data_IF_341325131566
#
_entry.id   IF_341325131566
#
_cell.length_a   1.000
_cell.length_b   1.000
_cell.length_c   1.000
_cell.angle_alpha   90.00
_cell.angle_beta   90.00
_cell.angle_gamma   90.00
#
_symmetry.space_group_name_H-M   'P 1'
#
loop_
_entity.id
_entity.type
_entity.pdbx_description
1 polymer ?
#
# COMPACT_ATOMS: atom_id res chain seq x y z
N UNK A 1 -6.34 -4.95 -8.72
CA UNK A 1 -5.00 -3.65 -8.43
C UNK A 1 -4.12 -3.83 -9.61
N UNK A 2 -3.98 -2.49 -10.10
CA UNK A 2 -2.52 -2.55 -11.01
C UNK A 2 -1.77 -1.49 -10.87
N UNK A 3 -0.54 -1.56 -10.97
CA UNK A 3 0.70 -0.60 -10.54
C UNK A 3 1.34 -0.13 -11.68
N UNK A 4 1.25 1.20 -12.14
CA UNK A 4 2.44 1.43 -13.55
C UNK A 4 3.55 1.97 -13.01
N UNK A 5 4.49 1.65 -12.88
CA UNK A 5 5.94 2.50 -12.77
C UNK A 5 6.28 3.45 -13.67
N UNK A 6 6.20 5.09 -13.17
CA UNK A 6 6.87 6.26 -14.17
C UNK A 6 8.04 6.33 -14.23
N UNK A 7 8.73 6.67 -15.46
CA UNK A 7 10.17 7.23 -15.52
C UNK A 7 10.09 8.77 -14.67
N UNK A 8 10.75 9.15 -13.72
CA UNK A 8 10.85 10.30 -13.20
C UNK A 8 13.04 11.01 -12.53
N UNK A 9 12.71 11.62 -12.21
CA UNK A 9 14.23 12.56 -11.62
C UNK A 9 14.68 11.53 -11.02
N UNK A 10 16.20 11.00 -11.14
CA UNK A 10 16.76 10.62 -10.02
C UNK A 10 16.55 10.85 -8.38
N UNK A 11 16.40 9.96 -7.76
CA UNK A 11 16.06 10.04 -6.46
C UNK A 11 14.64 10.02 -6.25
N UNK A 12 13.90 10.17 -7.07
CA UNK A 12 12.35 9.90 -6.85
C UNK A 12 11.62 8.28 -7.52
N UNK A 13 10.78 8.09 -7.04
CA UNK A 13 9.71 7.13 -7.93
C UNK A 13 8.29 7.66 -7.68
N UNK A 14 7.63 8.02 -8.85
CA UNK A 14 6.20 7.36 -9.11
C UNK A 14 6.06 6.38 -9.62
N UNK A 15 4.53 6.23 -9.37
CA UNK A 15 3.41 5.46 -9.95
C UNK A 15 2.02 5.74 -9.82
N UNK A 16 1.68 5.22 -11.40
CA UNK A 16 -0.15 5.36 -11.47
C UNK A 16 -0.83 4.08 -10.97
N UNK A 17 -1.20 4.53 -9.81
CA UNK A 17 -2.35 3.47 -9.01
C UNK A 17 -3.71 3.36 -9.28
N UNK A 18 -4.35 2.44 -10.11
CA UNK A 18 -5.32 2.03 -10.15
C UNK A 18 -5.98 0.44 -9.13
N UNK A 19 -6.91 1.34 -8.31
CA UNK A 19 -7.90 0.09 -7.55
C UNK A 19 -9.20 -0.22 -8.17
N UNK A 20 -9.63 -1.27 -7.99
CA UNK A 20 -11.24 -1.60 -8.21
C UNK A 20 -11.12 -3.09 -7.17
N UNK A 21 -12.77 -2.64 -6.87
CA UNK A 21 -12.71 -3.14 -5.75
C UNK A 21 -14.25 -4.08 -5.49
N UNK A 22 -14.68 -5.35 -5.35
CA UNK A 22 -16.28 -5.72 -5.35
C UNK A 22 -16.69 -6.09 -4.34
N UNK A 23 -17.87 -6.18 -3.70
CA UNK A 23 -18.41 -7.15 -3.00
C UNK A 23 -18.32 -6.90 -1.54
N UNK A 24 -17.56 -5.95 -1.24
CA UNK A 24 -17.29 -4.91 0.25
C UNK A 24 -18.53 -4.74 1.08
N UNK A 25 -18.15 -3.81 2.29
CA UNK A 25 -19.63 -3.53 2.91
C UNK A 25 -19.84 -2.20 2.20
N UNK A 26 -21.55 -2.11 1.55
CA UNK A 26 -21.87 -1.25 1.05
C UNK A 26 -21.97 -0.28 1.76
N UNK A 27 -21.69 1.59 1.07
CA UNK A 27 -22.10 2.68 1.39
C UNK A 27 -20.83 3.38 2.80
N UNK A 28 -19.65 2.48 2.34
CA UNK A 28 -18.39 2.37 3.09
C UNK A 28 -17.18 2.74 2.91
N UNK A 29 -16.59 3.88 3.74
CA UNK A 29 -15.20 4.38 3.37
C UNK A 29 -14.29 3.60 3.70
N UNK A 30 -13.23 3.05 3.01
CA UNK A 30 -11.65 2.65 3.12
C UNK A 30 -10.71 3.58 3.21
N UNK A 31 -9.88 3.38 4.25
CA UNK A 31 -8.53 3.90 3.69
C UNK A 31 -7.44 2.97 3.37
N UNK A 32 -7.00 3.60 2.03
CA UNK A 32 -5.83 2.57 1.44
C UNK A 32 -4.48 2.78 2.23
N UNK A 33 -3.86 2.15 2.40
CA UNK A 33 -3.19 1.87 3.08
C UNK A 33 -1.52 0.90 2.05
N UNK A 34 -0.26 1.07 2.65
CA UNK A 34 0.73 0.37 1.78
C UNK A 34 1.54 0.17 3.41
N UNK A 35 2.45 -1.05 3.22
CA UNK A 35 3.28 -1.38 4.21
C UNK A 35 4.69 -1.63 2.72
N UNK A 36 5.78 -0.53 3.06
CA UNK A 36 6.75 -1.25 2.13
C UNK A 36 8.06 -1.40 2.67
N UNK A 37 9.00 -2.57 1.78
CA UNK A 37 10.34 -2.61 2.52
C UNK A 37 11.05 -2.20 1.18
N UNK A 38 12.64 -2.40 1.25
CA UNK A 38 13.62 -2.23 0.40
C UNK A 38 14.27 -1.17 0.52
N UNK A 39 14.23 0.25 1.23
CA UNK A 39 14.52 1.28 1.59
C UNK A 39 15.69 1.59 2.70
N UNK A 40 17.17 1.97 2.03
CA UNK A 40 18.40 1.75 2.94
C UNK A 40 18.94 0.30 2.94
N UNK A 41 19.05 -0.53 2.14
CA UNK A 41 20.27 -1.11 2.01
C UNK A 41 20.36 -2.30 2.65
N UNK A 42 19.40 -2.89 3.53
CA UNK A 42 18.87 -4.06 4.17
C UNK A 42 18.41 -4.99 3.14
N UNK A 43 18.74 -6.33 3.23
CA UNK A 43 18.33 -7.31 2.22
C UNK A 43 17.18 -7.75 2.37
N UNK A 44 16.08 -6.86 3.32
CA UNK A 44 14.60 -6.90 3.30
C UNK A 44 13.92 -6.32 2.31
N UNK A 45 13.49 -7.07 1.24
CA UNK A 45 12.46 -6.12 0.34
C UNK A 45 12.72 -6.44 -1.17
N UNK A 46 13.54 -7.92 -1.42
CA UNK A 46 13.64 -8.39 -2.34
C UNK A 46 13.29 -9.71 -2.70
N UNK A 47 12.64 -10.24 -1.59
CA UNK A 47 12.33 -11.77 -1.36
C UNK A 47 11.10 -11.99 -1.49
N UNK A 48 10.21 -11.21 -1.54
CA UNK A 48 8.67 -11.43 -2.56
C UNK A 48 7.89 -12.01 -0.56
N UNK A 49 8.62 -11.30 -0.15
CA UNK A 49 7.95 -11.70 1.27
C UNK A 49 8.11 -10.26 1.93
N UNK A 50 6.72 -9.38 1.87
CA UNK A 50 5.85 -8.57 2.95
C UNK A 50 6.21 -8.54 3.91
N UNK A 51 7.84 -8.49 5.40
CA UNK A 51 7.63 -9.07 6.25
C UNK A 51 6.75 -7.72 7.29
N UNK A 52 7.54 -6.72 6.91
CA UNK A 52 6.40 -5.37 7.22
C UNK A 52 4.73 -5.33 7.39
N UNK A 53 4.40 -5.90 6.64
CA UNK A 53 3.21 -6.04 6.88
C UNK A 53 2.73 -6.95 8.06
N UNK A 54 3.83 -8.00 8.46
CA UNK A 54 3.42 -8.94 9.56
C UNK A 54 3.78 -8.31 11.07
N UNK A 55 4.18 -7.24 11.00
CA UNK A 55 4.55 -6.79 12.12
C UNK A 55 5.90 -6.01 12.74
N UNK A 56 6.32 -5.66 13.52
CA UNK A 56 7.62 -5.07 14.00
C UNK A 56 9.03 -6.46 14.07
N UNK A 57 9.98 -5.89 13.52
CA UNK A 57 11.29 -7.14 13.54
C UNK A 57 11.39 -7.25 14.73
N UNK A 58 11.89 -8.39 14.82
CA UNK A 58 11.84 -9.99 13.69
C UNK A 58 10.37 -9.75 13.44
N UNK A 59 9.87 -9.84 12.46
CA UNK A 59 8.74 -9.85 11.59
C UNK A 59 8.26 -11.22 12.16
N UNK A 60 7.16 -11.26 12.17
CA UNK A 60 5.92 -12.50 12.66
C UNK A 60 5.16 -12.60 12.17
N UNK A 61 4.15 -13.36 11.95
CA UNK A 61 2.92 -13.99 11.44
C UNK A 61 1.92 -12.99 12.52
N UNK A 62 1.85 -13.55 13.86
CA UNK A 62 1.56 -12.96 15.10
C UNK A 62 1.49 -11.45 15.40
N UNK A 63 2.34 -10.75 14.89
CA UNK A 63 2.51 -9.25 15.05
C UNK A 63 0.56 -8.45 14.60
N UNK A 64 0.40 -7.72 15.33
CA UNK A 64 -0.39 -7.00 14.79
C UNK A 64 -0.45 -6.22 13.57
N UNK A 65 -1.33 -6.53 12.68
CA UNK A 65 -1.17 -6.16 11.48
C UNK A 65 -0.76 -4.11 11.47
N UNK A 66 -1.76 -3.78 12.28
CA UNK A 66 -1.48 -2.37 12.21
C UNK A 66 -1.13 -1.58 12.41
N UNK A 67 0.86 -1.90 12.86
CA UNK A 67 1.85 -1.29 13.30
C UNK A 67 2.52 -0.17 12.21
N UNK A 68 2.50 -1.38 10.46
CA UNK A 68 3.29 -1.47 9.75
C UNK A 68 2.84 -0.31 8.09
N UNK A 69 1.74 -0.15 8.19
CA UNK A 69 0.77 0.23 7.80
C UNK A 69 0.83 1.71 7.58
N UNK A 70 1.02 2.62 6.46
CA UNK A 70 1.09 4.15 6.37
C UNK A 70 -0.39 4.24 5.56
N UNK A 71 -1.10 5.39 6.05
CA UNK A 71 -2.09 5.95 4.72
C UNK A 71 -1.18 6.72 3.54
N UNK A 72 -2.01 6.15 2.47
CA UNK A 72 -1.46 6.79 1.20
C UNK A 72 -2.42 8.51 1.48
N UNK A 73 -1.72 9.41 0.95
CA UNK A 73 -0.48 9.43 -0.10
C UNK A 73 0.78 9.31 0.95
N UNK A 74 2.05 9.25 0.85
CA UNK A 74 2.83 9.83 1.19
C UNK A 74 4.00 11.26 0.52
N UNK A 75 4.24 11.57 1.51
CA UNK A 75 4.00 12.59 2.69
C UNK A 75 2.69 12.34 3.10
N UNK A 76 2.51 12.57 4.36
CA UNK A 76 1.23 13.11 5.10
C UNK A 76 0.46 14.38 4.21
N UNK A 77 1.34 15.34 3.21
CA UNK A 77 0.55 16.67 3.49
C UNK A 77 -0.17 16.76 2.43
N UNK A 78 -0.81 15.44 1.56
CA UNK A 78 -2.00 15.33 0.58
C UNK A 78 -3.02 14.37 1.11
N UNK A 79 -4.40 14.79 0.36
CA UNK A 79 -5.28 14.25 1.34
C UNK A 79 -5.32 12.93 1.20
N UNK A 80 -5.90 12.33 2.35
CA UNK A 80 -5.92 10.22 1.82
C UNK A 80 -6.66 9.54 0.94
N UNK A 81 -6.08 8.80 0.49
CA UNK A 81 -6.51 7.58 -0.43
C UNK A 81 -7.60 6.96 -0.20
N UNK A 82 -8.97 7.40 -0.28
CA UNK A 82 -10.03 6.53 0.39
C UNK A 82 -10.52 5.89 -0.89
N UNK A 83 -11.14 4.65 -0.74
CA UNK A 83 -12.16 3.97 -1.77
C UNK A 83 -14.02 3.95 -1.26
N UNK A 84 -14.78 4.92 -1.63
CA UNK A 84 -16.24 4.67 -0.91
C UNK A 84 -16.62 3.80 -2.04
N UNK A 85 -17.56 2.87 -1.23
CA UNK A 85 -18.10 1.64 -2.12
C UNK A 85 -19.65 2.18 -2.14
N UNK A 86 -20.10 1.79 -3.49
CA UNK A 86 -21.27 2.22 -3.37
C UNK A 86 -22.63 1.28 -2.94
N UNK A 87 -23.96 1.19 -2.98
CA UNK A 87 -24.66 0.60 -2.44
C UNK A 87 -24.67 -0.84 -2.50
N UNK A 88 -23.93 -1.42 -3.97
CA UNK A 88 -23.40 -2.83 -3.87
C UNK A 88 -22.14 -2.90 -3.40
N UNK A 89 -20.86 -2.68 -3.37
CA UNK A 89 -19.95 -2.66 -2.38
C UNK A 89 -18.84 -2.54 -3.31
N UNK A 90 -19.37 -1.73 -4.35
CA UNK A 90 -18.12 -1.82 -5.76
C UNK A 90 -17.67 -0.49 -5.15
N UNK A 91 -16.33 -0.06 -6.01
CA UNK A 91 -15.44 1.08 -5.18
C UNK A 91 -14.38 1.03 -6.14
N UNK A 92 -13.96 2.11 -6.30
CA UNK A 92 -12.73 2.61 -7.32
C UNK A 92 -12.21 3.89 -7.08
N UNK A 93 -10.50 3.76 -7.22
CA UNK A 93 -9.93 5.36 -7.12
C UNK A 93 -8.43 4.70 -7.94
N UNK A 94 -7.83 5.58 -8.59
CA UNK A 94 -7.11 5.97 -9.83
C UNK A 94 -6.14 7.31 -9.16
N UNK A 95 -5.14 7.19 -8.78
CA UNK A 95 -3.64 7.73 -8.09
C UNK A 95 -2.50 8.26 -8.33
N UNK A 96 -1.78 8.93 -8.14
CA UNK A 96 -0.58 8.84 -8.55
C UNK A 96 0.10 8.76 -7.32
N UNK A 97 0.93 7.85 -6.94
CA UNK A 97 2.01 7.90 -6.04
C UNK A 97 3.22 8.61 -6.36
N UNK A 98 4.18 8.93 -5.51
CA UNK A 98 5.08 9.78 -5.36
C UNK A 98 6.13 9.23 -4.20
N UNK A 99 7.14 9.37 -4.27
CA UNK A 99 8.04 8.95 -2.89
C UNK A 99 9.30 9.34 -3.40
N UNK A 100 10.12 9.93 -2.06
CA UNK A 100 11.51 10.35 -2.42
C UNK A 100 12.59 9.63 -1.59
N UNK A 101 13.99 9.27 -1.74
CA UNK A 101 15.07 8.13 -1.63
C UNK A 101 14.76 7.19 -2.03
N UNK A 102 14.15 6.88 -3.39
CA UNK A 102 14.51 5.45 -3.81
C UNK A 102 15.24 5.91 -5.11
N UNK A 103 16.37 4.89 -4.87
CA UNK A 103 17.44 4.80 -6.41
C UNK A 103 16.70 3.95 -7.13
N UNK A 104 16.82 4.75 -8.87
CA UNK A 104 16.73 3.70 -10.04
C UNK A 104 16.92 2.27 -9.83
N UNK A 105 16.45 1.52 -10.23
CA UNK A 105 16.80 0.09 -10.47
C UNK A 105 16.35 -0.59 -8.99
N UNK A 106 15.96 -0.31 -8.10
CA UNK A 106 16.07 -0.36 -6.58
C UNK A 106 14.83 -1.53 -6.63
N UNK A 107 14.67 -2.56 -5.93
CA UNK A 107 13.64 -3.58 -6.08
C UNK A 107 12.87 -3.31 -3.89
N UNK A 108 11.56 -3.21 -4.07
CA UNK A 108 11.17 -3.25 -3.28
C UNK A 108 9.64 -4.39 -3.21
N UNK A 109 9.69 -4.92 -1.95
CA UNK A 109 8.47 -5.57 -1.58
C UNK A 109 7.29 -4.37 -1.16
N UNK A 110 6.35 -4.94 -0.71
CA UNK A 110 5.04 -3.58 -1.20
C UNK A 110 3.99 -4.73 -0.61
N UNK A 111 3.09 -4.47 0.28
CA UNK A 111 1.40 -4.96 0.66
C UNK A 111 0.61 -3.84 0.94
N UNK A 112 -0.65 -4.10 -0.35
CA UNK A 112 -1.74 -2.83 0.20
C UNK A 112 -2.78 -3.20 1.31
N UNK A 113 -3.14 -2.66 1.41
CA UNK A 113 -4.55 -2.99 2.46
C UNK A 113 -5.51 -1.96 2.35
N UNK A 114 -7.05 -2.15 2.36
CA UNK A 114 -8.17 -1.55 2.56
C UNK A 114 -8.86 -1.44 4.07
N UNK A 115 -8.56 -0.46 4.56
CA UNK A 115 -9.19 -0.67 6.26
C UNK A 115 -10.21 -0.01 6.33
N UNK A 116 -11.46 -0.38 6.81
CA UNK A 116 -12.89 0.07 7.04
C UNK A 116 -12.62 0.62 9.35
N UNK A 117 -12.36 1.41 8.88
CA UNK A 117 -12.72 2.25 10.05
C UNK A 117 -13.86 2.22 11.32
N UNK A 118 -14.79 2.12 10.31
CA UNK A 118 -16.51 2.36 10.72
C UNK A 118 -16.91 1.06 10.91
N UNK A 119 -16.55 -0.09 10.46
CA UNK A 119 -16.79 -1.12 10.75
C UNK A 119 -16.63 -2.11 12.52
N UNK A 120 -17.62 -2.63 13.45
CA UNK A 120 -17.25 -2.66 14.71
C UNK A 120 -17.42 -4.40 14.86
N UNK A 121 -16.27 -5.41 14.54
CA UNK A 121 -15.04 -5.37 15.02
C UNK A 121 -13.92 -4.45 13.52
N UNK A 122 -13.36 -3.86 13.35
CA UNK A 122 -12.57 -2.85 12.27
C UNK A 122 -12.19 -4.43 11.44
N UNK A 123 -12.61 -4.01 10.42
CA UNK A 123 -12.06 -4.87 8.84
C UNK A 123 -10.83 -4.97 7.83
N UNK A 124 -10.41 -5.29 7.62
CA UNK A 124 -9.49 -5.25 6.51
C UNK A 124 -9.69 -5.86 5.23
N UNK A 125 -8.99 -5.80 3.89
CA UNK A 125 -8.65 -6.41 3.06
C UNK A 125 -7.42 -6.03 2.43
N UNK A 126 -6.38 -7.22 2.34
CA UNK A 126 -4.58 -7.08 1.78
C UNK A 126 -4.56 -7.73 0.66
N UNK A 127 -3.72 -6.89 -0.01
CA UNK A 127 -3.44 -7.06 -1.30
C UNK A 127 -2.23 -8.92 -1.00
N UNK A 128 -1.60 -9.07 -2.01
CA UNK A 128 -0.59 -10.50 -2.03
C UNK A 128 0.47 -9.44 -1.90
N UNK A 129 1.60 -9.87 -1.76
CA UNK A 129 2.79 -8.74 -1.43
C UNK A 129 3.22 -9.06 -2.90
N UNK A 130 3.94 -7.61 -3.81
CA UNK A 130 4.28 -7.02 -4.63
C UNK A 130 5.51 -6.97 -4.92
N UNK A 131 6.68 -7.47 -5.63
CA UNK A 131 8.09 -7.20 -5.77
C UNK A 131 7.65 -5.45 -7.10
N UNK A 132 8.31 -4.53 -6.43
CA UNK A 132 8.53 -3.38 -7.60
C UNK A 132 9.63 -2.90 -7.94
N UNK A 133 9.94 -2.87 -9.22
CA UNK A 133 11.32 -2.06 -9.70
C UNK A 133 10.97 -0.87 -9.51
N UNK A 134 11.37 -0.08 -9.03
CA UNK A 134 11.92 2.01 -9.92
C UNK A 134 12.77 2.12 -10.55
N UNK A 135 11.95 2.57 -11.76
CA UNK A 135 12.55 2.93 -13.28
C UNK A 135 13.70 3.98 -13.24
#
# INVERSE_FOLDING_TARGET
>A
MSITPKAVPEGTMAADISVRIVGLRPNATYLFQRAQEGVGGRALGEDGICQRALGLPPWSPSDPPTVNFQTMPLPATGPLVTITTTSTGDGAVDFEFRTLMVLAGTTNDVMFRLLDNDAAPTTELRSACMTIKAL
#
